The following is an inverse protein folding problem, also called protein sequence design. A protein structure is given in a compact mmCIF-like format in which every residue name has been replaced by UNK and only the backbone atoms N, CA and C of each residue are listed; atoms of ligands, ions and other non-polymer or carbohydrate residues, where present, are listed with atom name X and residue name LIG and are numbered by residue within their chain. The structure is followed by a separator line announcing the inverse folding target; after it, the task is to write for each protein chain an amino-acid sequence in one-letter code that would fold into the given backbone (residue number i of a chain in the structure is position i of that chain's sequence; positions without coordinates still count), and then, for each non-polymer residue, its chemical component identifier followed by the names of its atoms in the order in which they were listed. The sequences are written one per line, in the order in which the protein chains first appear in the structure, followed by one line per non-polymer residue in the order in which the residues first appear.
data_IF_658479389105
#
_entry.id   IF_658479389105
#
_cell.length_a   1.000
_cell.length_b   1.000
_cell.length_c   1.000
_cell.angle_alpha   90.00
_cell.angle_beta   90.00
_cell.angle_gamma   90.00
#
_symmetry.space_group_name_H-M   'P 1'
#
loop_
_entity.id
_entity.type
_entity.pdbx_description
1 polymer ?
#
# COMPACT_ATOMS: atom_id res chain seq x y z
N UNK A 1 -3.17 3.41 24.23
CA UNK A 1 -2.45 4.00 23.24
C UNK A 1 -2.64 3.20 21.76
N UNK A 2 -4.00 4.30 20.48
CA UNK A 2 -4.37 3.10 19.81
C UNK A 2 -3.40 3.12 18.98
N UNK A 3 -3.38 1.68 17.51
CA UNK A 3 -2.99 1.36 16.66
C UNK A 3 -3.71 0.86 15.75
N UNK A 4 -3.65 1.28 14.09
CA UNK A 4 -4.44 1.26 13.29
C UNK A 4 -3.58 0.65 12.23
N UNK A 5 -4.47 -0.86 12.11
CA UNK A 5 -3.86 -1.56 10.83
C UNK A 5 -4.79 -1.19 9.57
N UNK A 6 -3.78 -0.99 8.70
CA UNK A 6 -4.10 -0.53 7.36
C UNK A 6 -3.77 -1.20 6.47
N UNK A 7 -4.72 -1.85 5.42
CA UNK A 7 -3.93 -2.77 4.33
C UNK A 7 -5.60 -2.15 3.40
N UNK A 8 -4.71 -2.21 1.69
CA UNK A 8 -5.25 -2.49 0.15
C UNK A 8 -6.68 -3.51 0.62
N UNK A 9 -7.57 -2.84 0.23
CA UNK A 9 -8.30 -3.76 -0.70
C UNK A 9 -8.67 -4.97 -1.29
N UNK A 10 -8.54 -6.39 -1.28
CA UNK A 10 -8.54 -7.17 -2.20
C UNK A 10 -10.09 -7.79 -2.70
N UNK A 11 -9.92 -7.95 -4.01
CA UNK A 11 -11.72 -8.64 -4.22
C UNK A 11 -11.01 -10.14 -3.96
N UNK A 12 -11.18 -11.14 -3.52
CA UNK A 12 -11.60 -12.40 -3.39
C UNK A 12 -12.98 -12.80 -4.36
N UNK A 13 -12.24 -13.32 -5.53
CA UNK A 13 -13.17 -13.62 -6.82
C UNK A 13 -13.03 -15.67 -6.60
N UNK A 14 -13.64 -16.02 -6.91
CA UNK A 14 -14.03 -17.70 -7.28
C UNK A 14 -13.03 -17.35 -8.78
N UNK A 15 -13.21 -16.26 -9.34
CA UNK A 15 -12.21 -16.07 -11.04
C UNK A 15 -11.16 -15.45 -10.84
N UNK A 16 -9.46 -15.69 -10.98
CA UNK A 16 -8.50 -15.66 -10.52
C UNK A 16 -8.21 -13.99 -10.86
N UNK A 17 -8.97 -14.50 -12.81
CA UNK A 17 -8.80 -13.16 -13.50
C UNK A 17 -9.13 -11.96 -12.75
N UNK A 18 -10.58 -12.23 -12.64
CA UNK A 18 -10.93 -10.80 -11.79
C UNK A 18 -10.04 -10.03 -10.80
N UNK A 19 -9.81 -11.16 -9.94
CA UNK A 19 -8.09 -10.70 -8.78
C UNK A 19 -7.08 -9.84 -9.26
N UNK A 20 -6.64 -10.61 -10.27
CA UNK A 20 -5.66 -10.25 -11.45
C UNK A 20 -5.80 -8.99 -11.85
N UNK A 21 -6.91 -8.75 -12.92
CA UNK A 21 -7.55 -7.64 -13.14
C UNK A 21 -7.62 -6.54 -12.55
N UNK A 22 -8.15 -6.87 -11.30
CA UNK A 22 -8.16 -5.53 -9.98
C UNK A 22 -6.83 -5.06 -9.64
N UNK A 23 -5.58 -6.38 -9.44
CA UNK A 23 -4.63 -5.60 -8.48
C UNK A 23 -3.87 -4.89 -9.77
N UNK A 24 -3.78 -5.33 -11.09
CA UNK A 24 -3.31 -4.16 -12.11
C UNK A 24 -4.14 -3.34 -12.38
N UNK A 25 -5.19 -2.70 -12.53
CA UNK A 25 -6.10 -1.96 -12.91
C UNK A 25 -6.53 -0.87 -11.12
N UNK A 26 -6.47 -1.48 -10.60
CA UNK A 26 -6.88 -1.01 -9.08
C UNK A 26 -5.31 -0.68 -8.10
N UNK A 27 -4.24 -1.73 -8.41
CA UNK A 27 -3.51 -1.33 -7.39
C UNK A 27 -2.08 -0.66 -7.78
N UNK A 28 -2.31 -1.29 -9.03
CA UNK A 28 -0.63 -1.09 -9.88
C UNK A 28 0.16 -1.97 -10.16
N UNK A 29 1.52 -2.01 -10.57
CA UNK A 29 2.70 -3.12 -10.84
C UNK A 29 3.84 -2.40 -10.08
N UNK A 30 4.73 -2.81 -9.07
CA UNK A 30 5.88 -2.12 -8.94
C UNK A 30 6.71 -3.40 -9.32
N UNK A 31 7.61 -2.87 -10.01
CA UNK A 31 9.46 -3.67 -10.12
C UNK A 31 10.29 -3.11 -9.32
N UNK A 32 10.99 -3.91 -8.48
CA UNK A 32 12.02 -3.57 -7.61
C UNK A 32 12.90 -4.27 -8.01
N UNK A 33 14.40 -3.45 -8.21
CA UNK A 33 15.55 -4.09 -8.75
C UNK A 33 16.00 -4.90 -7.06
N UNK A 34 15.90 -4.91 -6.63
CA UNK A 34 16.27 -5.75 -5.25
C UNK A 34 14.89 -5.84 -4.23
N UNK A 35 15.28 -6.67 -3.40
CA UNK A 35 14.04 -6.26 -1.97
C UNK A 35 14.92 -5.89 -1.25
N UNK A 36 14.43 -4.90 -0.64
CA UNK A 36 15.13 -3.85 0.40
C UNK A 36 14.25 -3.67 1.65
N UNK A 37 15.14 -3.39 2.65
CA UNK A 37 14.21 -3.07 3.77
C UNK A 37 15.09 -1.60 4.69
N UNK A 38 14.82 -1.41 5.67
CA UNK A 38 14.90 0.43 5.91
C UNK A 38 16.55 -0.20 6.66
N UNK A 39 17.23 0.59 6.31
CA UNK A 39 18.99 0.58 6.71
C UNK A 39 19.94 0.57 5.15
N UNK A 40 18.92 -0.22 4.31
CA UNK A 40 19.54 -0.60 3.31
C UNK A 40 19.49 0.25 1.90
N UNK A 41 20.31 0.18 1.15
CA UNK A 41 20.51 0.97 -0.65
C UNK A 41 19.42 1.52 -1.12
N UNK A 42 18.68 2.75 -0.75
CA UNK A 42 17.50 3.09 -1.43
C UNK A 42 17.97 4.26 -2.73
N UNK A 43 19.01 3.87 -3.22
CA UNK A 43 19.39 4.73 -4.53
C UNK A 43 18.40 4.20 -5.78
N UNK A 44 18.05 3.01 -5.61
CA UNK A 44 17.03 2.43 -6.43
C UNK A 44 15.62 2.53 -6.55
N UNK A 45 14.60 3.38 -7.66
CA UNK A 45 13.74 4.08 -7.19
C UNK A 45 12.96 2.68 -7.33
N UNK A 46 11.74 3.04 -6.69
CA UNK A 46 10.40 2.11 -7.28
C UNK A 46 10.16 2.16 -8.23
N UNK A 47 9.98 1.51 -9.50
CA UNK A 47 9.48 1.82 -10.71
C UNK A 47 7.45 1.24 -10.94
N UNK A 48 6.93 2.39 -10.79
CA UNK A 48 5.21 2.04 -10.99
C UNK A 48 4.65 2.35 -12.40
N UNK A 49 3.94 1.02 -12.38
CA UNK A 49 3.09 0.78 -13.73
C UNK A 49 1.60 1.23 -13.01
N UNK A 50 0.72 1.84 -13.59
CA UNK A 50 -0.43 2.31 -12.61
C UNK A 50 -1.92 3.30 -13.73
N UNK A 51 -2.71 2.74 -13.65
CA UNK A 51 -3.61 3.53 -14.03
C UNK A 51 -4.25 4.42 -13.19
N UNK A 52 -4.39 5.99 -13.49
CA UNK A 52 -4.05 6.87 -12.66
C UNK A 52 -5.16 7.44 -12.75
N UNK A 53 -6.77 7.23 -13.15
CA UNK A 53 -7.85 7.74 -13.13
C UNK A 53 -8.16 7.85 -11.21
N UNK A 54 -8.59 8.78 -10.85
CA UNK A 54 -8.57 9.20 -9.49
C UNK A 54 -7.22 8.28 -8.47
N UNK A 55 -6.43 8.68 -9.13
CA UNK A 55 -5.09 8.58 -8.49
C UNK A 55 -5.61 9.27 -6.88
N UNK A 56 -5.26 7.95 -5.76
CA UNK A 56 -5.62 8.64 -4.75
C UNK A 56 -4.18 8.91 -3.89
N UNK A 57 -3.86 10.36 -2.99
CA UNK A 57 -2.60 10.48 -2.23
C UNK A 57 -1.78 9.28 -1.44
N UNK A 58 -2.85 8.35 -1.34
CA UNK A 58 -2.02 7.06 -0.67
C UNK A 58 -2.50 5.93 -1.68
N UNK A 59 -1.39 5.05 -1.81
CA UNK A 59 -1.55 3.95 -2.97
C UNK A 59 -0.53 2.63 -1.85
N UNK A 60 -0.75 1.15 -2.27
CA UNK A 60 -0.38 0.51 -1.70
C UNK A 60 -0.07 -0.92 -2.85
N UNK A 61 0.71 -0.69 -4.04
CA UNK A 61 0.84 -1.55 -5.06
C UNK A 61 1.69 -2.67 -4.77
N UNK A 62 2.27 -2.91 -3.68
CA UNK A 62 3.07 -3.98 -3.22
C UNK A 62 2.82 -3.85 -1.67
N UNK A 63 3.64 -4.43 -0.93
CA UNK A 63 4.50 -4.23 0.14
C UNK A 63 3.81 -2.66 0.95
N UNK A 64 4.51 -2.32 0.18
CA UNK A 64 4.82 -0.40 1.27
C UNK A 64 3.87 0.44 0.87
N UNK A 65 3.88 1.27 1.28
CA UNK A 65 2.57 2.25 0.58
C UNK A 65 3.11 3.16 -0.23
N UNK A 66 2.79 3.84 -1.16
CA UNK A 66 3.13 4.96 -2.13
C UNK A 66 2.36 5.86 -1.53
N UNK A 67 3.11 7.20 -1.77
CA UNK A 67 2.35 8.22 -0.39
C UNK A 67 2.80 9.32 -1.61
N UNK A 68 1.82 9.87 -1.87
CA UNK A 68 1.94 11.50 -2.39
C UNK A 68 3.07 12.35 -1.74
N UNK A 69 3.61 13.40 -2.46
CA UNK A 69 4.39 14.49 -1.74
C UNK A 69 3.82 15.29 -0.25
N UNK A 70 2.42 15.12 -0.67
CA UNK A 70 1.71 15.87 0.30
C UNK A 70 2.01 15.42 1.45
N UNK A 71 1.64 13.84 1.65
CA UNK A 71 1.25 13.22 2.44
C UNK A 71 2.70 12.58 3.15
N UNK A 72 3.28 12.56 2.03
CA UNK A 72 5.06 12.53 3.04
C UNK A 72 5.27 13.33 3.69
N UNK A 73 5.08 14.62 3.38
CA UNK A 73 5.65 16.04 4.13
C UNK A 73 4.69 15.72 5.89
N UNK A 74 3.69 15.28 5.86
CA UNK A 74 3.13 15.14 6.85
C UNK A 74 4.16 14.16 8.35
N UNK A 75 4.35 13.31 7.34
CA UNK A 75 4.99 12.54 8.10
C UNK A 75 6.66 12.40 7.95
N UNK A 76 7.16 13.73 7.60
CA UNK A 76 8.21 14.03 7.39
C UNK A 76 9.16 14.39 8.72
N UNK A 77 9.76 13.58 9.54
CA UNK A 77 10.66 13.74 10.68
C UNK A 77 10.04 12.47 11.70
N UNK A 78 8.61 11.80 11.48
CA UNK A 78 8.58 10.29 12.01
C UNK A 78 9.82 9.38 11.97
N UNK A 79 10.05 8.91 13.51
CA UNK A 79 11.40 7.98 13.53
C UNK A 79 11.51 6.64 12.55
N UNK A 80 12.91 6.16 12.42
CA UNK A 80 12.78 4.90 11.76
C UNK A 80 11.40 4.52 10.62
N UNK A 81 11.57 6.03 9.98
CA UNK A 81 10.71 5.33 8.37
C UNK A 81 12.11 5.75 7.39
N UNK A 82 11.70 5.55 6.23
CA UNK A 82 12.66 6.36 5.15
C UNK A 82 11.47 6.15 3.85
N UNK A 83 11.99 7.67 2.70
CA UNK A 83 11.41 7.56 1.56
C UNK A 83 12.11 7.25 0.44
N UNK A 84 11.94 6.20 -0.70
CA UNK A 84 12.32 5.75 -2.37
C UNK A 84 11.49 6.62 -3.17
N UNK A 85 12.41 7.42 -3.81
CA UNK A 85 11.59 7.76 -4.74
C UNK A 85 10.46 6.89 -5.48
N UNK A 86 9.38 7.39 -6.21
CA UNK A 86 9.15 6.43 -7.20
C UNK A 86 9.21 7.21 -8.57
N UNK A 87 9.36 6.29 -9.60
CA UNK A 87 9.61 6.78 -11.35
C UNK A 87 8.21 5.81 -11.60
N UNK A 88 7.53 6.48 -12.32
CA UNK A 88 6.17 6.22 -13.34
C UNK A 88 7.14 5.35 -14.25
N UNK A 89 6.96 4.37 -14.96
CA UNK A 89 7.20 3.74 -15.59
C UNK A 89 6.25 3.16 -16.75
N UNK A 90 5.14 3.34 -16.48
CA UNK A 90 4.04 3.50 -17.56
C UNK A 90 2.72 3.71 -16.82
N UNK A 91 1.81 5.28 -17.16
CA UNK A 91 0.89 5.82 -17.10
C UNK A 91 0.26 5.50 -18.38
N UNK A 92 -1.46 5.29 -17.22
CA UNK A 92 -2.74 5.29 -18.54
C UNK A 92 -3.64 5.97 -17.75
N UNK A 93 -4.86 6.33 -18.23
CA UNK A 93 -6.22 6.46 -17.57
C UNK A 93 -7.14 6.15 -18.30
N UNK A 94 -7.59 4.93 -17.68
CA UNK A 94 -9.21 4.52 -17.94
C UNK A 94 -9.89 4.45 -16.74
N UNK A 95 -11.41 5.30 -17.37
CA UNK A 95 -12.15 5.10 -15.91
C UNK A 95 -12.84 3.68 -15.32
N UNK A 96 -12.17 3.64 -14.12
CA UNK A 96 -12.02 2.18 -13.33
C UNK A 96 -12.31 2.16 -11.99
N UNK A 97 -13.05 2.23 -11.21
CA UNK A 97 -13.68 2.20 -9.73
C UNK A 97 -13.32 0.68 -9.23
N UNK A 98 -13.26 0.60 -8.26
CA UNK A 98 -13.76 -0.47 -7.32
C UNK A 98 -15.27 -0.73 -7.69
N UNK A 99 -14.75 -2.76 -8.40
CA UNK A 99 -16.02 -3.48 -8.80
C UNK A 99 -16.51 -2.93 -9.95
N UNK A 100 -15.81 -1.81 -10.87
CA UNK A 100 -15.76 -1.79 -11.93
C UNK A 100 -15.78 -3.09 -13.17
N UNK A 101 -16.26 -4.30 -13.47
CA UNK A 101 -15.31 -4.97 -14.35
C UNK A 101 -16.09 -4.96 -16.24
N UNK A 102 -16.42 -3.60 -16.05
CA UNK A 102 -16.72 -3.10 -17.63
C UNK A 102 -15.68 -3.90 -18.71
N UNK A 103 -14.38 -3.24 -18.35
CA UNK A 103 -13.33 -3.58 -19.21
C UNK A 103 -12.84 -5.52 -18.91
N UNK A 104 -13.91 -5.72 -17.66
CA UNK A 104 -12.93 -7.03 -17.82
C UNK A 104 -14.40 -8.17 -18.74
N UNK A 105 -13.11 -8.93 -19.29
CA UNK A 105 -14.11 -10.29 -20.23
C UNK A 105 -14.30 -11.69 -19.33
N UNK A 106 -14.64 -11.76 -19.27
CA UNK A 106 -15.18 -13.15 -17.97
C UNK A 106 -14.49 -14.65 -18.44
N UNK A 107 -13.10 -15.63 -18.06
CA UNK A 107 -12.84 -16.52 -18.82
C UNK A 107 -11.38 -15.98 -19.26
N UNK A 108 -11.12 -14.72 -19.36
CA UNK A 108 -9.27 -14.14 -19.60
C UNK A 108 -8.59 -14.96 -18.53
N UNK A 109 -7.73 -15.50 -19.24
CA UNK A 109 -6.16 -15.93 -18.30
C UNK A 109 -5.32 -14.91 -17.63
N UNK A 110 -4.52 -14.61 -17.12
CA UNK A 110 -3.91 -13.71 -16.27
C UNK A 110 -2.52 -13.14 -17.68
N UNK A 111 -1.91 -13.61 -17.90
CA UNK A 111 -1.48 -13.27 -19.04
C UNK A 111 -2.17 -12.78 -20.16
N UNK A 112 -3.39 -12.66 -20.90
CA UNK A 112 -4.11 -12.03 -22.08
C UNK A 112 -4.57 -10.80 -20.89
N UNK A 113 -5.05 -10.38 -19.68
CA UNK A 113 -4.96 -9.29 -18.73
C UNK A 113 -3.83 -8.58 -19.24
N UNK A 114 -2.73 -9.18 -18.76
CA UNK A 114 -1.05 -8.49 -18.42
C UNK A 114 -1.24 -7.78 -20.03
N UNK A 115 -0.93 -8.73 -21.17
CA UNK A 115 -0.41 -8.52 -22.70
C UNK A 115 -1.61 -6.96 -22.60
N UNK A 116 -3.54 -7.09 -22.58
CA UNK A 116 -3.95 -6.04 -23.01
C UNK A 116 -3.67 -4.96 -21.89
N UNK A 117 -3.51 -4.77 -21.14
CA UNK A 117 -2.63 -3.72 -19.68
C UNK A 117 -1.45 -3.33 -20.60
N UNK A 118 -0.81 -4.02 -20.67
CA UNK A 118 0.78 -3.78 -21.37
C UNK A 118 0.59 -2.77 -23.35
N UNK A 119 -0.54 -3.71 -23.67
CA UNK A 119 -0.78 -2.32 -24.97
C UNK A 119 -1.70 -1.36 -24.92
N UNK A 120 -2.00 -0.86 -23.48
CA UNK A 120 -2.26 0.58 -23.46
C UNK A 120 -1.21 1.50 -23.74
N UNK A 121 -1.67 2.29 -24.02
CA UNK A 121 -0.22 3.67 -24.41
C UNK A 121 -0.20 4.15 -22.95
N UNK A 122 1.21 4.05 -22.89
CA UNK A 122 1.75 4.96 -22.08
C UNK A 122 1.48 6.69 -22.52
N UNK A 123 0.84 7.70 -21.41
CA UNK A 123 0.54 8.50 -21.29
C UNK A 123 1.57 9.30 -20.18
N UNK A 124 3.15 10.01 -20.29
CA UNK A 124 3.61 10.46 -19.91
C UNK A 124 2.94 12.03 -18.79
N UNK A 125 1.72 12.69 -19.66
CA UNK A 125 1.31 13.89 -19.45
C UNK A 125 0.61 13.70 -18.69
N UNK A 126 0.03 13.09 -17.64
CA UNK A 126 -0.39 12.48 -16.67
C UNK A 126 0.63 12.58 -15.62
N UNK A 127 1.71 12.76 -15.80
CA UNK A 127 2.52 12.67 -14.46
C UNK A 127 2.73 14.17 -13.70
N UNK A 128 2.26 15.23 -14.79
CA UNK A 128 2.48 16.43 -14.20
C UNK A 128 1.26 16.85 -13.45
N UNK A 129 0.30 16.28 -13.46
CA UNK A 129 -0.71 16.49 -12.57
C UNK A 129 -0.58 15.52 -11.76
N UNK A 130 -0.09 14.51 -11.27
CA UNK A 130 0.01 14.14 -10.06
C UNK A 130 1.13 14.33 -9.14
N UNK A 131 1.94 14.80 -9.80
CA UNK A 131 3.46 15.65 -8.71
C UNK A 131 4.29 14.20 -8.69
N UNK A 132 5.10 14.45 -7.52
CA UNK A 132 5.98 13.60 -6.89
C UNK A 132 5.57 12.72 -5.85
N UNK A 133 5.85 11.27 -5.90
CA UNK A 133 5.53 10.16 -5.16
C UNK A 133 6.80 9.52 -4.41
N UNK A 134 6.24 8.93 -3.58
CA UNK A 134 7.66 8.33 -2.54
C UNK A 134 7.41 6.79 -2.15
N UNK A 135 7.77 5.86 -2.23
CA UNK A 135 7.66 4.91 -1.10
C UNK A 135 7.67 4.91 0.19
N UNK A 136 6.91 4.56 0.88
CA UNK A 136 6.80 4.61 2.70
C UNK A 136 8.06 2.88 2.79
N UNK A 137 9.26 3.55 3.16
CA UNK A 137 10.00 2.12 3.96
C UNK A 137 9.99 2.44 5.03
N UNK A 138 9.80 0.93 5.78
CA UNK A 138 9.08 1.09 7.14
C UNK A 138 9.62 -0.26 7.78
N UNK A 139 10.43 0.08 8.57
CA UNK A 139 10.51 -1.26 9.23
C UNK A 139 9.88 -2.63 9.38
N UNK A 140 10.49 -4.08 9.23
CA UNK A 140 9.71 -5.20 9.18
C UNK A 140 9.16 -6.13 11.08
N UNK A 141 8.41 -6.27 11.45
CA UNK A 141 7.97 -6.67 12.56
C UNK A 141 9.17 -7.63 13.31
N UNK A 142 9.22 -8.54 11.77
CA UNK A 142 10.16 -9.72 11.97
C UNK A 142 11.71 -9.69 12.03
N UNK A 143 12.24 -8.24 11.93
CA UNK A 143 13.60 -7.84 12.26
C UNK A 143 14.05 -7.68 13.14
N UNK A 144 13.22 -7.12 13.66
CA UNK A 144 13.43 -6.37 15.25
C UNK A 144 12.54 -6.85 16.70
N UNK A 145 11.35 -7.94 16.74
CA UNK A 145 10.75 -8.50 17.56
C UNK A 145 11.21 -9.15 18.57
N UNK A 146 12.63 -9.88 18.44
CA UNK A 146 13.49 -10.41 19.28
C UNK A 146 14.03 -9.78 20.74
N UNK A 147 13.95 -8.03 20.43
CA UNK A 147 14.87 -7.51 21.10
C UNK A 147 13.70 -6.85 21.92
N UNK A 148 12.39 -6.68 21.64
CA UNK A 148 11.19 -6.21 22.91
C UNK A 148 10.47 -6.70 23.48
N UNK A 149 10.22 -6.86 24.79
CA UNK A 149 9.14 -7.18 25.91
C UNK A 149 7.35 -7.07 24.54
N UNK A 150 6.67 -7.81 24.06
CA UNK A 150 5.44 -7.51 23.03
C UNK A 150 4.75 -8.04 23.50
N UNK A 151 3.56 -7.78 23.59
CA UNK A 151 2.04 -8.04 24.33
C UNK A 151 1.89 -8.38 22.22
N UNK A 152 1.10 -9.56 22.63
CA UNK A 152 0.01 -10.40 21.72
C UNK A 152 -1.22 -9.70 21.69
N UNK A 153 -1.31 -8.88 20.29
CA UNK A 153 -2.91 -8.32 20.20
C UNK A 153 -3.24 -8.81 19.04
N UNK A 154 -4.58 -9.98 19.21
CA UNK A 154 -5.33 -10.81 18.45
C UNK A 154 -6.13 -9.76 17.40
N UNK A 155 -5.97 -9.34 16.08
CA UNK A 155 -6.73 -8.05 15.39
C UNK A 155 -7.76 -8.99 14.65
N UNK A 156 -8.92 -8.64 14.39
CA UNK A 156 -9.98 -8.85 13.40
C UNK A 156 -10.44 -7.98 12.49
N UNK A 157 -9.82 -7.75 11.42
CA UNK A 157 -9.87 -7.19 10.42
C UNK A 157 -11.63 -7.48 9.68
N UNK A 158 -12.08 -6.46 9.06
CA UNK A 158 -13.69 -6.89 8.71
C UNK A 158 -13.18 -7.85 7.79
N UNK A 159 -13.94 -8.99 7.57
CA UNK A 159 -13.90 -10.23 6.98
C UNK A 159 -14.01 -10.07 5.26
N UNK A 160 -13.02 -10.82 4.51
CA UNK A 160 -12.40 -10.82 2.93
C UNK A 160 -11.57 -9.56 3.05
N UNK A 161 -10.50 -9.76 3.75
CA UNK A 161 -9.31 -8.74 3.48
C UNK A 161 -8.03 -9.34 4.08
N UNK A 162 -8.11 -10.01 5.07
CA UNK A 162 -6.87 -10.81 5.58
C UNK A 162 -7.55 -12.15 6.32
N UNK A 163 -6.69 -13.03 6.73
CA UNK A 163 -7.17 -14.20 6.98
C UNK A 163 -7.86 -13.46 8.66
N UNK A 164 -8.63 -14.13 8.97
CA UNK A 164 -9.79 -14.16 10.50
C UNK A 164 -8.14 -14.20 11.65
N UNK A 165 -8.66 -13.27 12.40
CA UNK A 165 -7.32 -13.24 13.63
C UNK A 165 -5.68 -13.02 13.19
N UNK A 166 -5.28 -11.63 12.77
CA UNK A 166 -3.90 -11.32 12.54
C UNK A 166 -3.75 -10.83 13.69
N UNK A 167 -2.80 -11.75 14.38
CA UNK A 167 -2.08 -11.79 14.97
C UNK A 167 -0.68 -10.73 15.16
N UNK A 168 -0.60 -9.43 15.75
CA UNK A 168 0.09 -7.97 16.35
C UNK A 168 0.90 -8.16 17.12
N UNK A 169 2.14 -7.65 16.83
CA UNK A 169 3.16 -7.90 17.86
C UNK A 169 3.10 -6.18 18.32
N UNK A 170 2.82 -5.85 19.36
CA UNK A 170 3.48 -4.35 20.03
C UNK A 170 3.36 -4.16 21.34
N UNK A 171 4.04 -2.99 21.71
CA UNK A 171 4.42 -2.52 23.04
C UNK A 171 4.32 -0.74 22.95
N UNK A 172 4.16 -0.34 24.32
CA UNK A 172 4.20 1.54 24.25
C UNK A 172 5.02 1.81 23.75
N UNK A 173 6.30 1.15 24.28
CA UNK A 173 7.67 1.22 24.22
C UNK A 173 8.11 1.38 22.46
N UNK A 174 7.86 0.19 22.26
CA UNK A 174 8.08 -0.46 20.91
C UNK A 174 7.53 0.57 19.81
N UNK A 175 5.89 0.95 20.11
CA UNK A 175 5.85 2.07 18.84
C UNK A 175 6.10 3.45 19.11
N UNK A 176 6.04 3.77 20.31
CA UNK A 176 6.86 5.47 20.41
C UNK A 176 8.20 5.40 19.39
N UNK A 177 9.00 4.12 19.16
CA UNK A 177 10.66 3.66 18.62
C UNK A 177 9.90 3.84 16.96
N UNK A 178 8.81 2.63 16.78
CA UNK A 178 8.55 2.75 15.68
C UNK A 178 6.76 2.95 15.00
N UNK A 179 6.51 4.18 15.03
CA UNK A 179 4.81 4.55 14.94
C UNK A 179 4.66 3.86 13.76
N UNK A 180 5.13 3.68 13.00
CA UNK A 180 4.96 3.11 11.45
C UNK A 180 5.99 1.79 11.27
N UNK A 181 5.14 0.40 10.86
CA UNK A 181 6.30 -0.80 10.97
C UNK A 181 4.90 -1.32 10.02
N UNK A 182 5.62 -3.09 9.65
CA UNK A 182 4.68 -3.77 8.90
C UNK A 182 4.81 -5.07 9.38
N UNK A 183 3.56 -5.72 9.86
CA UNK A 183 3.38 -6.99 10.47
C UNK A 183 2.28 -7.83 9.98
N UNK A 184 2.58 -7.89 8.54
CA UNK A 184 1.00 -8.45 7.83
C UNK A 184 0.08 -7.40 7.21
N UNK A 185 0.07 -6.36 7.77
CA UNK A 185 -0.67 -4.85 7.43
C UNK A 185 0.80 -4.28 7.88
N UNK A 186 0.32 -2.61 7.27
CA UNK A 186 0.78 -1.88 7.84
C UNK A 186 0.41 -1.44 8.79
N UNK A 187 0.77 -1.18 10.25
CA UNK A 187 0.43 -0.63 11.49
C UNK A 187 0.79 0.73 11.68
N UNK A 188 0.27 1.66 12.10
CA UNK A 188 0.31 3.01 13.00
C UNK A 188 -0.28 3.31 13.56
N UNK A 189 0.83 4.38 14.49
CA UNK A 189 0.37 5.26 15.39
C UNK A 189 -1.19 5.47 15.42
N UNK A 190 -2.18 5.55 16.11
CA UNK A 190 -3.31 5.56 16.29
C UNK A 190 -3.23 7.62 15.49
N UNK A 191 -2.89 9.02 16.55
CA UNK A 191 -3.12 9.87 16.64
C UNK A 191 -1.98 10.31 14.97
N UNK A 192 -1.07 9.63 14.82
CA UNK A 192 -0.30 9.73 13.50
C UNK A 192 -1.30 9.58 12.64
N UNK A 193 -1.88 8.24 12.43
CA UNK A 193 -2.86 7.70 11.48
C UNK A 193 -3.92 8.88 10.88
N UNK A 194 -4.99 9.32 12.08
CA UNK A 194 -5.96 10.55 12.49
C UNK A 194 -5.21 11.82 11.58
N UNK A 195 -3.98 12.19 12.11
CA UNK A 195 -3.41 13.48 11.27
C UNK A 195 -2.90 13.52 9.91
N UNK A 196 -2.36 12.39 9.54
CA UNK A 196 -1.17 12.40 8.62
C UNK A 196 -1.96 11.28 7.42
N UNK A 197 -2.38 10.25 7.75
CA UNK A 197 -2.96 9.05 6.61
C UNK A 197 -4.41 9.49 6.03
N UNK A 198 -5.41 9.75 7.51
CA UNK A 198 -7.10 9.19 7.16
C UNK A 198 -7.66 10.83 6.64
N UNK A 199 -6.61 12.28 6.05
CA UNK A 199 -7.40 13.01 5.10
C UNK A 199 -7.21 12.49 3.88
N UNK A 200 -6.56 11.29 3.46
CA UNK A 200 -6.39 11.14 2.04
C UNK A 200 -6.27 9.78 1.82
N UNK A 201 -6.59 9.26 2.86
CA UNK A 201 -7.07 7.79 2.91
C UNK A 201 -8.27 7.56 1.94
N UNK A 202 -8.12 6.74 0.64
CA UNK A 202 -9.81 6.42 -0.08
C UNK A 202 -10.09 5.16 0.65
N UNK A 203 -11.32 5.16 1.09
CA UNK A 203 -11.87 3.86 2.28
C UNK A 203 -12.74 3.07 1.33
N UNK A 204 -12.68 3.40 -0.18
CA UNK A 204 -12.58 2.34 -1.09
C UNK A 204 -11.80 1.34 -1.75
N UNK A 205 -10.43 2.24 -1.81
CA UNK A 205 -8.65 1.36 -1.60
C UNK A 205 -8.56 0.96 -0.46
N UNK A 206 -8.89 1.41 0.51
CA UNK A 206 -8.43 0.60 1.97
C UNK A 206 -9.58 0.01 3.09
N UNK A 207 -9.33 -1.13 3.68
CA UNK A 207 -9.55 -0.90 4.91
C UNK A 207 -8.83 -0.46 5.87
N UNK A 208 -8.91 -0.83 7.35
CA UNK A 208 -8.43 -0.46 8.42
C UNK A 208 -9.28 -0.65 9.19
N UNK A 209 -8.31 -1.47 10.85
CA UNK A 209 -9.32 -1.38 11.79
C UNK A 209 -8.52 -0.76 13.10
N UNK A 210 -8.92 -0.56 14.03
CA UNK A 210 -8.55 0.65 15.19
C UNK A 210 -8.43 -0.29 16.52
N UNK A 211 -7.19 -0.33 17.41
CA UNK A 211 -7.30 -1.47 18.58
C UNK A 211 -6.64 -0.26 19.47
N UNK A 212 -6.95 -0.92 21.17
CA UNK A 212 -6.45 -0.03 21.91
C UNK A 212 -5.36 -1.09 22.76
N UNK A 213 -4.05 -0.70 22.61
CA UNK A 213 -3.20 -1.40 23.80
C UNK A 213 -3.22 -0.49 24.77
#
# INVERSE_FOLDING_TARGET
MDIVALKARRVFSRDHGIDWFHARMFHGTCHYADDYALGEDLTNPLRLEKNVFRMPGIAQPSLNLVLSDAVRSRIEGVPNIAFNQVVFTKLFSLPFAEGDFRHWERGREMAEIDAWIDSLPHDPSLANGLGAYHELVVPRGKDFFPDYAIDTVSVEMPSGVVKRGMIVHASPDFIKEFPIYWDGALLIEGDLFRTAFAPDLDLTYFVHAVFRC
#
